data_IF_217339892007
#
_entry.id   IF_217339892007
#
_cell.length_a   1.000
_cell.length_b   1.000
_cell.length_c   1.000
_cell.angle_alpha   90.00
_cell.angle_beta   90.00
_cell.angle_gamma   90.00
#
_symmetry.space_group_name_H-M   'P 1'
#
loop_
_entity.id
_entity.type
_entity.pdbx_description
1 polymer ?
#
# COMPACT_ATOMS: atom_id res chain seq x y z
N UNK A 1 37.53 15.53 2.04
CA UNK A 1 36.21 14.38 1.86
C UNK A 1 36.13 14.42 0.60
N UNK A 2 35.65 15.36 0.11
CA UNK A 2 35.23 15.57 -1.84
C UNK A 2 36.77 15.71 -2.37
N UNK A 3 37.73 16.36 -1.56
CA UNK A 3 38.93 16.33 -2.19
C UNK A 3 39.74 14.59 -2.29
N UNK A 4 39.12 13.59 -1.41
CA UNK A 4 39.69 12.00 -1.63
C UNK A 4 39.06 11.64 -2.24
N UNK A 5 37.69 11.44 -2.16
CA UNK A 5 36.56 10.43 -3.17
C UNK A 5 35.84 11.13 -3.51
N UNK A 6 35.60 10.68 -5.23
CA UNK A 6 35.12 11.01 -6.49
C UNK A 6 33.73 10.70 -6.71
N UNK A 7 33.08 9.54 -5.67
CA UNK A 7 31.85 8.85 -5.39
C UNK A 7 31.74 8.52 -4.02
N UNK A 8 30.56 8.98 -3.95
CA UNK A 8 29.95 8.40 -2.34
C UNK A 8 28.79 7.93 -2.50
N UNK A 9 28.98 6.71 -2.09
CA UNK A 9 27.26 5.86 -1.89
C UNK A 9 26.59 6.13 -0.49
N UNK A 10 25.85 6.66 -0.26
CA UNK A 10 24.75 6.85 0.60
C UNK A 10 23.86 5.39 1.37
N UNK A 11 24.18 4.41 2.29
CA UNK A 11 23.49 3.92 2.12
C UNK A 11 22.17 4.21 3.23
N UNK A 12 21.28 3.94 3.12
CA UNK A 12 19.98 4.09 4.08
C UNK A 12 19.15 5.56 3.83
N UNK A 13 19.41 6.17 2.52
CA UNK A 13 19.03 7.00 2.24
C UNK A 13 17.41 7.67 1.64
N UNK A 14 16.63 6.85 1.98
CA UNK A 14 15.13 6.55 2.56
C UNK A 14 14.65 7.24 4.10
N UNK A 15 15.57 7.18 4.62
CA UNK A 15 15.07 7.44 5.82
C UNK A 15 16.25 8.47 6.59
N UNK A 16 16.77 9.29 5.80
CA UNK A 16 18.58 10.27 5.93
C UNK A 16 17.89 11.77 5.08
N UNK A 17 17.51 11.21 3.99
CA UNK A 17 17.01 12.61 2.65
C UNK A 17 15.76 12.94 3.15
N UNK A 18 15.13 12.37 3.82
CA UNK A 18 13.22 12.87 4.27
C UNK A 18 13.41 13.58 5.69
N UNK A 19 13.83 13.38 6.22
CA UNK A 19 13.64 13.49 7.88
C UNK A 19 14.93 14.19 8.48
N UNK A 20 14.89 15.54 7.30
CA UNK A 20 15.59 16.77 7.54
C UNK A 20 15.60 18.26 8.51
N UNK A 21 13.90 18.38 8.85
CA UNK A 21 13.50 19.12 9.70
C UNK A 21 13.34 20.29 8.55
N UNK A 22 13.01 20.42 7.36
CA UNK A 22 12.73 21.58 6.51
C UNK A 22 11.42 21.86 7.38
N UNK A 23 11.35 22.97 6.63
CA UNK A 23 10.08 23.74 7.50
C UNK A 23 8.41 23.30 6.36
N UNK A 24 7.49 23.00 7.04
CA UNK A 24 6.23 22.75 6.10
C UNK A 24 6.18 23.34 4.69
N UNK A 25 6.29 24.68 4.17
CA UNK A 25 6.19 25.12 2.89
C UNK A 25 7.47 24.41 1.83
N UNK A 26 8.70 24.66 2.45
CA UNK A 26 9.81 24.17 1.61
C UNK A 26 9.34 22.55 1.34
N UNK A 27 9.20 21.67 2.20
CA UNK A 27 8.92 20.35 2.69
C UNK A 27 7.96 20.35 1.12
N UNK A 28 6.36 20.67 1.34
CA UNK A 28 5.61 20.95 0.49
C UNK A 28 6.02 21.22 -1.35
N UNK A 29 7.18 22.72 -1.29
CA UNK A 29 7.38 22.74 -2.54
C UNK A 29 8.51 21.30 -3.08
N UNK A 30 9.16 20.97 -1.96
CA UNK A 30 10.14 19.74 -2.42
C UNK A 30 9.50 18.12 -3.23
N UNK A 31 8.19 17.97 -2.34
CA UNK A 31 6.98 17.16 -2.46
C UNK A 31 6.73 17.14 -4.19
N UNK A 32 6.66 18.23 -3.98
CA UNK A 32 6.10 18.56 -5.22
C UNK A 32 6.58 18.35 -6.56
N UNK A 33 7.63 19.20 -6.60
CA UNK A 33 8.95 19.03 -7.53
C UNK A 33 9.93 17.93 -7.79
N UNK A 34 9.88 17.28 -6.92
CA UNK A 34 10.24 15.10 -7.00
C UNK A 34 9.37 14.84 -7.26
N UNK A 35 7.87 14.83 -7.02
CA UNK A 35 6.74 14.24 -7.95
C UNK A 35 6.57 14.80 -9.30
N UNK A 36 6.73 16.16 -9.67
CA UNK A 36 6.99 16.57 -11.17
C UNK A 36 7.96 15.68 -11.93
N UNK A 37 9.02 15.89 -11.25
CA UNK A 37 10.30 15.10 -12.18
C UNK A 37 10.13 13.64 -12.37
N UNK A 38 9.20 13.21 -11.43
CA UNK A 38 9.45 11.53 -11.57
C UNK A 38 8.71 11.28 -12.84
N UNK A 39 8.89 10.87 -14.11
CA UNK A 39 8.31 10.88 -15.00
C UNK A 39 8.57 9.62 -15.15
N UNK A 40 7.10 8.53 -15.72
CA UNK A 40 7.69 7.36 -16.25
C UNK A 40 8.43 7.42 -17.45
N UNK A 41 9.10 6.35 -17.75
CA UNK A 41 9.66 6.10 -19.29
C UNK A 41 8.68 6.49 -20.05
N UNK A 42 8.62 6.80 -21.97
CA UNK A 42 8.33 6.51 -22.35
C UNK A 42 7.06 5.72 -22.88
N UNK A 43 7.52 4.20 -23.05
CA UNK A 43 7.19 3.15 -23.67
C UNK A 43 6.30 2.59 -22.18
N UNK A 44 6.11 2.80 -20.82
CA UNK A 44 5.40 2.73 -19.90
C UNK A 44 3.96 3.50 -19.66
N UNK A 45 4.57 4.71 -20.40
CA UNK A 45 3.25 6.00 -20.25
C UNK A 45 2.37 5.78 -20.92
N UNK A 46 2.80 5.21 -22.90
CA UNK A 46 2.29 4.64 -23.75
C UNK A 46 1.58 3.38 -23.30
N UNK A 47 2.03 2.45 -22.81
CA UNK A 47 1.00 1.54 -22.31
C UNK A 47 -0.08 1.96 -21.20
N UNK A 48 0.11 2.54 -20.14
CA UNK A 48 -0.29 3.16 -19.17
C UNK A 48 -1.61 3.70 -19.59
N UNK A 49 -1.81 4.82 -20.89
CA UNK A 49 -2.55 5.18 -21.36
C UNK A 49 -3.36 4.48 -22.22
N UNK A 50 -2.73 3.34 -23.22
CA UNK A 50 -3.62 2.93 -23.63
C UNK A 50 -4.52 2.15 -22.73
N UNK A 51 -4.07 1.66 -22.15
CA UNK A 51 -4.90 0.87 -21.19
C UNK A 51 -6.04 1.97 -20.40
N UNK A 52 -5.76 3.02 -20.12
CA UNK A 52 -6.51 3.99 -19.69
C UNK A 52 -8.15 4.23 -20.28
N UNK A 53 -7.02 4.39 -21.94
CA UNK A 53 -7.77 4.99 -23.17
C UNK A 53 -8.92 4.00 -22.91
N UNK A 54 -8.38 2.58 -23.71
CA UNK A 54 -9.29 1.00 -23.37
C UNK A 54 -10.78 1.38 -22.75
N UNK A 55 -10.29 1.41 -21.28
CA UNK A 55 -11.11 1.65 -19.98
C UNK A 55 -12.49 2.32 -20.48
N UNK A 56 -12.08 3.67 -20.24
CA UNK A 56 -12.85 4.70 -20.86
C UNK A 56 -13.97 4.27 -22.16
N UNK A 57 -13.33 3.20 -23.41
CA UNK A 57 -14.19 3.29 -24.21
C UNK A 57 -15.11 1.99 -24.18
N UNK A 58 -15.49 1.91 -23.17
CA UNK A 58 -16.86 1.38 -22.05
C UNK A 58 -17.30 1.87 -21.05
N UNK A 59 -17.13 3.34 -21.31
CA UNK A 59 -17.73 4.26 -20.49
C UNK A 59 -17.29 4.47 -18.68
N UNK A 60 -17.33 5.37 -18.36
CA UNK A 60 -16.75 5.63 -16.63
C UNK A 60 -16.67 4.66 -16.12
N UNK A 61 -15.45 4.66 -15.90
CA UNK A 61 -14.74 3.32 -15.10
C UNK A 61 -13.84 4.09 -13.55
N UNK A 62 -13.53 2.85 -12.43
CA UNK A 62 -13.18 3.24 -10.83
C UNK A 62 -11.95 2.51 -11.25
N UNK A 63 -10.71 3.10 -10.58
CA UNK A 63 -9.37 2.84 -10.59
C UNK A 63 -9.39 2.56 -9.12
N UNK A 64 -9.17 1.55 -8.85
CA UNK A 64 -9.09 0.88 -7.52
C UNK A 64 -7.41 0.38 -7.18
N UNK A 65 -6.92 0.60 -5.90
CA UNK A 65 -5.34 0.17 -5.91
C UNK A 65 -5.92 -0.64 -4.22
N UNK A 66 -5.67 -2.19 -4.39
CA UNK A 66 -6.08 -3.22 -3.58
C UNK A 66 -4.58 -3.37 -2.88
N UNK A 67 -4.73 -3.35 -1.36
CA UNK A 67 -3.12 -3.58 -1.40
C UNK A 67 -3.55 -4.75 0.18
N UNK A 68 -4.17 -5.79 -0.51
CA UNK A 68 -4.62 -7.15 0.70
C UNK A 68 -3.51 -8.22 0.50
N UNK A 69 -2.62 -7.90 -0.06
CA UNK A 69 -0.81 -9.02 -0.37
C UNK A 69 -0.56 -8.96 1.45
N UNK A 70 0.26 -10.27 1.05
CA UNK A 70 0.55 -11.43 2.63
C UNK A 70 1.57 -10.40 3.00
N UNK A 71 2.55 -9.78 2.11
CA UNK A 71 3.49 -8.63 2.68
C UNK A 71 2.85 -7.90 4.01
N UNK A 72 1.68 -7.30 3.17
CA UNK A 72 0.79 -5.93 3.93
C UNK A 72 0.15 -7.16 4.95
N UNK A 73 -0.39 -7.71 4.75
CA UNK A 73 -1.32 -8.04 5.87
C UNK A 73 -0.37 -8.73 7.03
N UNK A 74 0.61 -9.55 6.91
CA UNK A 74 1.70 -9.25 7.96
C UNK A 74 2.07 -8.32 8.94
N UNK A 75 2.42 -7.60 7.98
CA UNK A 75 3.56 -6.33 8.69
C UNK A 75 2.57 -5.18 9.42
N UNK A 76 1.52 -5.14 8.65
CA UNK A 76 0.10 -4.18 9.21
C UNK A 76 -0.45 -4.52 10.68
N UNK A 77 -0.09 -6.14 10.49
CA UNK A 77 -1.16 -6.91 11.64
C UNK A 77 -2.35 -6.33 12.10
N UNK A 78 -2.78 -6.77 11.41
CA UNK A 78 -4.64 -6.26 11.73
C UNK A 78 -5.16 -7.62 11.83
N UNK A 79 -4.49 -8.34 12.55
CA UNK A 79 -4.97 -9.92 12.98
C UNK A 79 -5.47 -9.64 14.18
N UNK A 80 -6.44 -9.92 14.44
CA UNK A 80 -7.20 -10.01 15.86
C UNK A 80 -6.01 -11.10 17.09
N UNK A 81 -5.34 -10.11 18.17
CA UNK A 81 -4.30 -11.55 19.11
C UNK A 81 -5.23 -12.21 19.85
N UNK A 82 -5.32 -13.13 19.03
CA UNK A 82 -5.90 -14.65 19.42
C UNK A 82 -7.46 -14.57 20.09
N UNK A 83 -7.87 -13.81 19.60
CA UNK A 83 -9.81 -13.58 20.13
C UNK A 83 -10.73 -13.56 19.18
N UNK A 84 -11.07 -14.51 19.22
CA UNK A 84 -12.19 -15.30 18.51
C UNK A 84 -13.11 -13.95 17.62
N UNK A 85 -12.76 -12.76 17.58
CA UNK A 85 -13.56 -11.89 17.40
C UNK A 85 -13.52 -11.29 15.25
N UNK A 86 -12.64 -10.91 14.95
CA UNK A 86 -12.54 -10.46 14.15
C UNK A 86 -10.83 -10.42 13.22
N UNK A 87 -11.15 -12.08 12.20
CA UNK A 87 -9.87 -12.34 11.99
C UNK A 87 -9.76 -11.03 10.33
N UNK A 88 -10.70 -10.44 10.25
CA UNK A 88 -10.58 -9.26 9.05
C UNK A 88 -10.72 -10.15 7.40
N UNK A 89 -11.48 -11.39 7.20
CA UNK A 89 -11.74 -11.89 6.23
C UNK A 89 -10.77 -12.81 5.84
N UNK A 90 -9.80 -13.40 7.10
CA UNK A 90 -8.45 -14.37 7.13
C UNK A 90 -9.23 -15.63 8.16
N UNK A 91 -8.85 -17.03 7.49
CA UNK A 91 -9.28 -17.97 8.80
C UNK A 91 -8.04 -17.99 9.86
N UNK A 92 -8.21 -18.71 10.93
CA UNK A 92 -7.30 -18.46 11.91
C UNK A 92 -5.97 -19.36 11.62
N UNK A 93 -5.92 -20.40 10.75
CA UNK A 93 -4.50 -20.72 9.97
C UNK A 93 -4.01 -19.78 9.63
N UNK A 94 -4.81 -18.98 8.58
CA UNK A 94 -4.08 -17.96 7.59
C UNK A 94 -3.18 -16.78 8.88
N UNK A 95 -4.32 -16.68 9.46
CA UNK A 95 -3.87 -15.29 10.78
C UNK A 95 -2.43 -15.84 11.52
N UNK A 96 -2.85 -17.24 11.79
CA UNK A 96 -1.45 -17.82 12.54
C UNK A 96 -0.15 -18.03 11.27
N UNK A 97 -0.34 -18.43 10.64
CA UNK A 97 0.78 -18.13 9.37
C UNK A 97 1.62 -16.86 9.37
N UNK A 98 0.48 -15.91 8.70
CA UNK A 98 1.32 -14.76 8.93
C UNK A 98 1.55 -14.06 10.08
N UNK A 99 0.96 -14.58 11.16
CA UNK A 99 1.87 -14.16 12.61
C UNK A 99 3.18 -14.70 12.90
N UNK A 100 3.38 -15.64 12.68
CA UNK A 100 4.63 -16.60 12.26
C UNK A 100 5.63 -16.26 11.16
N UNK A 101 4.96 -15.67 10.49
CA UNK A 101 5.98 -14.62 9.50
C UNK A 101 6.48 -13.60 10.02
N UNK A 102 5.86 -12.60 10.59
CA UNK A 102 6.02 -11.50 11.23
C UNK A 102 7.23 -11.69 12.46
N UNK A 103 6.80 -12.51 13.08
CA UNK A 103 7.86 -13.67 14.57
C UNK A 103 9.00 -13.56 14.17
N UNK A 104 8.94 -14.53 12.56
CA UNK A 104 10.48 -14.75 12.33
C UNK A 104 11.60 -13.97 11.58
N UNK A 105 10.72 -12.56 11.15
CA UNK A 105 11.96 -11.62 10.63
C UNK A 105 12.93 -10.71 11.60
N UNK A 106 13.60 -10.79 11.54
CA UNK A 106 14.70 -10.49 12.86
C UNK A 106 14.64 -9.30 13.11
N UNK A 107 14.52 -8.63 11.88
CA UNK A 107 15.02 -6.83 11.42
C UNK A 107 13.70 -6.03 11.49
N UNK A 108 12.42 -6.62 11.74
CA UNK A 108 11.33 -6.02 12.22
C UNK A 108 11.26 -5.50 13.24
N UNK A 109 10.93 -4.53 14.12
CA UNK A 109 10.78 -3.92 15.15
C UNK A 109 9.96 -3.86 15.84
N UNK A 110 8.59 -4.63 15.32
CA UNK A 110 7.18 -3.81 15.67
C UNK A 110 6.79 -5.43 15.22
N UNK A 111 6.91 -6.45 16.28
CA UNK A 111 6.47 -7.24 16.34
C UNK A 111 5.08 -7.81 17.46
N UNK A 112 4.31 -6.83 18.27
CA UNK A 112 3.73 -6.77 19.05
C UNK A 112 2.55 -5.44 18.72
N UNK A 113 1.47 -5.72 17.72
CA UNK A 113 0.59 -4.80 17.26
C UNK A 113 -0.51 -4.99 17.92
N UNK A 114 -0.97 -3.67 18.57
CA UNK A 114 -2.91 -3.27 18.44
C UNK A 114 -3.71 -3.37 17.03
N UNK A 115 -4.33 -4.41 16.83
CA UNK A 115 -4.78 -4.75 15.76
C UNK A 115 -6.19 -3.52 15.81
N UNK A 116 -6.85 -3.78 16.63
CA UNK A 116 -7.75 -2.56 16.74
C UNK A 116 -7.56 -1.09 16.39
N UNK A 117 -6.82 -1.15 17.47
CA UNK A 117 -5.97 0.32 17.52
C UNK A 117 -5.32 0.98 15.76
N UNK A 118 -5.17 -0.03 15.20
CA UNK A 118 -4.19 -0.06 13.95
C UNK A 118 -5.67 0.26 13.07
N UNK A 119 -6.55 -0.74 13.11
CA UNK A 119 -7.80 -0.37 11.86
C UNK A 119 -8.33 0.93 12.36
N UNK A 120 -8.72 1.05 13.39
CA UNK A 120 -9.47 2.41 14.28
C UNK A 120 -8.33 3.52 13.15
N UNK A 121 -7.42 3.37 12.76
CA UNK A 121 -6.66 4.51 12.46
C UNK A 121 -6.24 4.44 11.06
N UNK A 122 -7.60 3.33 10.09
CA UNK A 122 -7.12 3.21 9.06
C UNK A 122 -5.85 2.64 8.26
N UNK A 123 -5.08 2.19 9.25
CA UNK A 123 -3.68 1.28 8.77
C UNK A 123 -3.85 -0.08 8.32
N UNK A 124 -5.20 -0.68 8.29
CA UNK A 124 -5.07 -1.76 7.87
C UNK A 124 -6.18 -2.13 6.71
N UNK A 125 -5.63 -3.01 5.15
CA UNK A 125 -6.29 -2.67 3.98
C UNK A 125 -7.91 -3.25 4.30
N UNK A 126 -8.70 -2.54 3.38
CA UNK A 126 -9.94 -3.05 3.72
C UNK A 126 -9.80 -4.70 3.02
N UNK A 127 -11.02 -5.40 3.36
CA UNK A 127 -11.05 -6.78 2.71
C UNK A 127 -11.97 -6.71 1.45
N UNK A 128 -11.82 -7.38 0.55
CA UNK A 128 -12.58 -7.80 -0.78
C UNK A 128 -13.97 -7.65 -0.78
N UNK A 129 -14.54 -8.12 0.41
CA UNK A 129 -15.79 -7.59 0.74
C UNK A 129 -16.00 -6.40 1.23
N UNK A 130 -15.43 -6.03 2.07
CA UNK A 130 -15.49 -4.76 2.66
C UNK A 130 -15.24 -3.65 1.90
N UNK A 131 -14.17 -3.79 0.83
CA UNK A 131 -14.25 -2.45 -0.65
C UNK A 131 -15.56 -2.56 -1.51
N UNK A 132 -16.17 -4.21 -1.27
CA UNK A 132 -17.31 -4.04 -2.69
C UNK A 132 -18.26 -3.82 -1.63
N UNK A 133 -18.69 -3.58 -0.48
CA UNK A 133 -19.57 -3.20 0.39
C UNK A 133 -19.42 -1.58 0.22
N UNK A 134 -18.13 -0.83 0.15
CA UNK A 134 -18.45 0.59 0.56
C UNK A 134 -18.25 0.89 -0.76
N UNK A 135 -18.62 0.24 -2.20
CA UNK A 135 -18.22 0.82 -3.20
C UNK A 135 -20.07 0.70 -3.97
N UNK A 136 -20.18 -0.33 -3.56
CA UNK A 136 -22.01 -0.34 -3.37
C UNK A 136 -22.49 0.62 -2.54
N UNK A 137 -21.95 0.95 -1.25
CA UNK A 137 -22.79 2.23 -0.28
C UNK A 137 -22.54 3.44 -1.37
N UNK A 138 -21.21 4.05 -1.94
CA UNK A 138 -21.19 4.79 -2.84
C UNK A 138 -22.19 5.38 -3.86
N UNK A 139 -22.79 3.77 -4.40
CA UNK A 139 -23.86 4.03 -5.45
C UNK A 139 -23.26 3.74 -7.05
N UNK A 140 -22.33 2.99 -6.77
CA UNK A 140 -21.47 2.20 -7.66
C UNK A 140 -22.84 0.38 -7.78
N UNK A 141 -23.01 0.48 -9.28
CA UNK A 141 -23.40 -1.28 -9.89
C UNK A 141 -22.31 -2.22 -9.93
N UNK A 142 -23.11 -3.05 -9.79
CA UNK A 142 -22.84 -4.34 -10.54
C UNK A 142 -21.82 -4.55 -11.44
N UNK A 143 -22.36 -3.45 -12.51
CA UNK A 143 -22.23 -3.10 -14.00
C UNK A 143 -20.89 -2.25 -14.13
N UNK A 144 -20.36 -1.60 -13.08
CA UNK A 144 -19.46 -0.72 -12.83
C UNK A 144 -18.28 -1.50 -13.29
N UNK A 145 -17.79 -1.03 -14.23
CA UNK A 145 -16.43 -1.20 -14.52
C UNK A 145 -15.60 -1.17 -13.86
N UNK A 146 -14.34 -1.85 -13.05
CA UNK A 146 -13.41 -1.39 -12.13
C UNK A 146 -12.20 -2.13 -12.84
N UNK A 147 -11.29 -0.85 -12.89
CA UNK A 147 -9.45 -1.66 -12.92
C UNK A 147 -9.14 -1.50 -11.66
N UNK A 148 -8.86 -3.18 -11.06
CA UNK A 148 -7.97 -3.47 -9.72
C UNK A 148 -6.56 -3.40 -10.36
N UNK A 149 -5.94 -2.08 -8.84
CA UNK A 149 -4.43 -2.47 -9.23
C UNK A 149 -4.17 -3.42 -7.76
N UNK A 150 -3.61 -4.27 -7.91
CA UNK A 150 -3.43 -5.08 -6.71
C UNK A 150 -1.79 -6.33 -7.43
N UNK A 151 -1.33 -6.90 -6.23
CA UNK A 151 -0.48 -7.81 -5.63
C UNK A 151 -1.35 -9.02 -6.16
N UNK A 152 -0.68 -10.25 -5.75
CA UNK A 152 -1.61 -11.48 -5.18
C UNK A 152 -2.11 -11.39 -4.13
N UNK A 153 -3.67 -11.09 -4.18
CA UNK A 153 -4.50 -11.31 -3.03
C UNK A 153 -4.38 -12.19 -2.05
N UNK A 154 -4.00 -12.10 -0.97
CA UNK A 154 -4.10 -13.61 0.24
C UNK A 154 -5.37 -13.97 0.45
N UNK A 155 -5.23 -15.09 0.06
CA UNK A 155 -6.48 -16.29 0.40
C UNK A 155 -7.56 -16.16 -0.84
N UNK A 156 -7.35 -15.32 -2.07
CA UNK A 156 -8.19 -15.37 -2.98
C UNK A 156 -8.62 -14.70 -3.83
#
# INVERSE_FOLDING_TARGET
MWDEYQVIRAAKSDSRLANNNLPPDVQKLRCRACYQALRFAPPVEAMGKLLADRMRSYGPYTALHLRYEKDMLTFTACLDGGLPACTHGLSREEAEELRAIREGILWWKVKNIDPVHKRAKGYCPLTPSEVALFLSALGFTSNTPIYIAAGEIYGG
#
